data_IF_501702706800
#
_entry.id   IF_501702706800
#
_cell.length_a   1.000
_cell.length_b   1.000
_cell.length_c   1.000
_cell.angle_alpha   90.00
_cell.angle_beta   90.00
_cell.angle_gamma   90.00
#
_symmetry.space_group_name_H-M   'P 1'
#
loop_
_entity.id
_entity.type
_entity.pdbx_description
1 polymer ?
#
# COMPACT_ATOMS: atom_id res chain seq x y z
N UNK A 1 -43.74 2.89 -29.73
CA UNK A 1 -42.58 2.00 -30.76
C UNK A 1 -42.87 3.23 -32.00
N UNK A 2 -41.40 3.46 -32.17
CA UNK A 2 -41.49 4.42 -33.55
C UNK A 2 -40.85 3.20 -34.80
N UNK A 3 -41.80 3.31 -35.75
CA UNK A 3 -41.45 2.36 -36.82
C UNK A 3 -40.91 2.93 -37.69
N UNK A 4 -39.64 2.82 -38.47
CA UNK A 4 -38.44 2.83 -39.69
C UNK A 4 -38.96 2.93 -40.88
N UNK A 5 -38.97 3.26 -41.85
CA UNK A 5 -39.42 2.73 -43.04
C UNK A 5 -38.09 2.49 -43.60
N UNK A 6 -37.97 1.17 -43.97
CA UNK A 6 -36.54 0.28 -44.97
C UNK A 6 -36.47 0.90 -46.49
N UNK A 7 -35.13 1.84 -46.60
CA UNK A 7 -34.96 1.80 -47.71
C UNK A 7 -35.06 1.69 -48.51
N UNK A 8 -35.43 0.34 -48.71
CA UNK A 8 -34.82 -0.18 -50.26
C UNK A 8 -36.13 -0.62 -50.67
N UNK A 9 -37.43 -1.29 -48.99
CA UNK A 9 -38.63 -1.98 -50.23
C UNK A 9 -39.96 -0.96 -49.26
N UNK A 10 -39.33 0.13 -48.34
CA UNK A 10 -40.64 1.26 -48.00
C UNK A 10 -41.21 0.16 -46.81
N UNK A 11 -41.32 -0.87 -46.40
CA UNK A 11 -41.68 -1.54 -45.47
C UNK A 11 -41.38 -0.90 -43.85
N UNK A 12 -42.28 -0.78 -43.13
CA UNK A 12 -42.15 -0.36 -41.80
C UNK A 12 -41.84 -1.13 -40.69
N UNK A 13 -40.13 -1.13 -40.45
CA UNK A 13 -39.51 -1.92 -39.56
C UNK A 13 -39.69 -1.24 -38.69
N UNK A 14 -39.91 -2.42 -37.37
CA UNK A 14 -39.37 -1.86 -35.87
C UNK A 14 -38.16 -1.49 -35.47
N UNK A 15 -37.88 -0.47 -35.05
CA UNK A 15 -36.50 -0.13 -34.85
C UNK A 15 -36.40 -0.88 -33.82
N UNK A 16 -34.94 -1.35 -34.21
CA UNK A 16 -34.04 -2.08 -33.12
C UNK A 16 -33.81 -1.30 -31.69
N UNK A 17 -34.12 -2.66 -30.97
CA UNK A 17 -33.97 -1.56 -29.39
C UNK A 17 -32.81 -0.69 -29.38
N UNK A 18 -32.39 0.25 -28.56
CA UNK A 18 -31.08 0.34 -28.35
C UNK A 18 -30.12 -0.28 -27.97
N UNK A 19 -28.91 -0.52 -28.22
CA UNK A 19 -28.21 -1.64 -27.87
C UNK A 19 -27.81 -1.27 -26.03
N UNK A 20 -28.08 -2.13 -25.47
CA UNK A 20 -27.83 -1.72 -23.67
C UNK A 20 -26.63 -0.97 -23.51
N UNK A 21 -26.93 -0.26 -22.23
CA UNK A 21 -26.01 0.60 -22.44
C UNK A 21 -24.02 0.12 -21.93
N UNK A 22 -23.39 0.46 -22.21
CA UNK A 22 -22.11 -0.42 -22.51
C UNK A 22 -21.99 -0.22 -20.84
N UNK A 23 -21.30 -1.29 -20.22
CA UNK A 23 -21.11 -1.37 -19.22
C UNK A 23 -19.75 -0.36 -18.58
N UNK A 24 -20.55 0.63 -17.71
CA UNK A 24 -19.81 1.75 -17.68
C UNK A 24 -17.56 1.37 -16.82
N UNK A 25 -18.16 0.25 -16.64
CA UNK A 25 -16.25 -0.48 -16.39
C UNK A 25 -16.84 -1.72 -15.69
N UNK A 26 -15.84 -2.61 -16.17
CA UNK A 26 -15.12 -3.88 -15.81
C UNK A 26 -14.16 -4.31 -15.45
N UNK A 27 -13.91 -4.92 -14.57
CA UNK A 27 -12.88 -5.40 -14.00
C UNK A 27 -13.14 -6.60 -12.88
N UNK A 28 -12.17 -7.54 -12.38
CA UNK A 28 -11.98 -8.41 -11.91
C UNK A 28 -12.40 -8.23 -10.63
N UNK A 29 -12.91 -8.88 -9.28
CA UNK A 29 -13.29 -8.79 -8.30
C UNK A 29 -12.01 -8.65 -7.42
N UNK A 30 -10.98 -9.56 -7.86
CA UNK A 30 -9.47 -9.65 -7.54
C UNK A 30 -8.26 -8.26 -7.41
N UNK A 31 -8.75 -7.81 -8.68
CA UNK A 31 -8.03 -6.54 -8.89
C UNK A 31 -8.76 -5.21 -8.08
N UNK A 32 -9.72 -4.89 -7.30
CA UNK A 32 -10.85 -4.57 -6.49
C UNK A 32 -9.78 -4.87 -5.07
N UNK A 33 -8.48 -5.79 -4.66
CA UNK A 33 -8.66 -6.28 -3.76
C UNK A 33 -7.49 -5.01 -3.15
N UNK A 34 -7.42 -4.21 -1.90
CA UNK A 34 -6.78 -3.10 -1.69
C UNK A 34 -7.10 -2.16 -2.44
N UNK A 35 -7.21 -1.52 -3.51
CA UNK A 35 -7.25 -0.84 -4.82
C UNK A 35 -8.05 0.47 -3.83
N UNK A 36 -7.07 2.01 -4.25
CA UNK A 36 -7.68 3.24 -4.05
C UNK A 36 -8.71 3.36 -3.89
N UNK A 37 -9.76 3.95 -3.06
CA UNK A 37 -10.66 5.10 -2.97
C UNK A 37 -10.68 6.83 -2.77
N UNK A 38 -10.91 7.07 -4.72
CA UNK A 38 -10.89 8.65 -4.18
C UNK A 38 -12.47 8.93 -5.02
N UNK A 39 -12.86 10.12 -3.82
CA UNK A 39 -13.93 11.16 -4.31
C UNK A 39 -13.22 12.15 -5.59
N UNK A 40 -14.94 12.48 -5.86
CA UNK A 40 -14.75 13.24 -6.48
C UNK A 40 -14.19 14.22 -6.69
N UNK A 41 -13.79 15.07 -5.48
CA UNK A 41 -12.94 15.83 -5.56
C UNK A 41 -11.23 15.88 -4.90
N UNK A 42 -10.76 14.64 -5.36
CA UNK A 42 -9.54 14.12 -5.19
C UNK A 42 -8.88 13.58 -3.98
N UNK A 43 -9.97 13.52 -3.06
CA UNK A 43 -9.62 13.43 -1.83
C UNK A 43 -9.68 11.12 -1.08
N UNK A 44 -8.87 11.03 -0.52
CA UNK A 44 -8.45 9.67 -0.50
C UNK A 44 -9.30 9.23 0.41
N UNK A 45 -11.17 8.38 0.44
CA UNK A 45 -11.88 7.65 0.81
C UNK A 45 -10.93 6.35 2.14
N UNK A 46 -9.59 6.00 1.21
CA UNK A 46 -9.61 4.56 2.06
C UNK A 46 -9.21 3.76 1.01
N UNK A 47 -8.91 2.18 1.24
CA UNK A 47 -8.78 1.16 0.47
C UNK A 47 -10.14 0.42 0.32
N UNK A 48 -10.10 -0.49 -1.23
CA UNK A 48 -11.47 -1.79 -1.00
C UNK A 48 -10.83 -2.79 0.27
N UNK A 49 -11.61 -2.70 0.95
CA UNK A 49 -12.19 -4.22 1.86
C UNK A 49 -12.00 -5.38 0.82
N UNK A 50 -13.45 -5.30 0.50
CA UNK A 50 -13.78 -6.31 -0.70
C UNK A 50 -15.23 -5.44 -0.95
N UNK A 51 -15.57 -7.17 -1.99
CA UNK A 51 -17.09 -6.98 -2.34
C UNK A 51 -18.37 -7.15 -1.25
N UNK A 52 -19.59 -6.77 -1.13
CA UNK A 52 -20.93 -7.17 -0.60
C UNK A 52 -21.63 -7.77 -1.20
N UNK A 53 -22.29 -8.42 -1.42
CA UNK A 53 -23.55 -8.65 -2.53
C UNK A 53 -24.83 -9.31 -1.49
N UNK A 54 -25.47 -8.46 -1.72
CA UNK A 54 -27.28 -8.26 -1.46
C UNK A 54 -28.02 -8.21 -2.92
N UNK A 55 -28.89 -8.60 -2.64
CA UNK A 55 -30.14 -9.47 -3.45
C UNK A 55 -30.27 -8.42 -4.71
N UNK A 56 -29.91 -7.34 -4.92
CA UNK A 56 -30.37 -6.11 -5.79
C UNK A 56 -29.08 -5.44 -6.25
N UNK A 57 -28.39 -5.32 -5.45
CA UNK A 57 -26.87 -4.55 -4.92
C UNK A 57 -25.95 -4.79 -4.98
N UNK A 58 -24.50 -4.42 -5.31
CA UNK A 58 -23.37 -4.65 -4.82
C UNK A 58 -22.82 -3.75 -3.95
N UNK A 59 -22.24 -3.49 -3.26
CA UNK A 59 -21.24 -2.43 -1.85
C UNK A 59 -20.26 -3.43 -2.32
N UNK A 60 -19.31 -2.06 -2.39
CA UNK A 60 -17.94 -2.14 -1.91
C UNK A 60 -17.52 -1.68 -0.68
N UNK A 61 -16.86 -2.34 0.14
CA UNK A 61 -16.65 -1.96 1.58
C UNK A 61 -15.05 -1.49 1.67
N UNK A 62 -14.68 -0.14 2.54
CA UNK A 62 -13.83 0.75 2.07
C UNK A 62 -13.06 0.83 3.71
N UNK A 63 -11.98 0.51 3.84
CA UNK A 63 -11.29 0.68 5.09
C UNK A 63 -10.32 1.71 4.94
N UNK A 64 -9.98 1.68 6.33
CA UNK A 64 -8.68 2.96 6.62
C UNK A 64 -8.00 2.34 7.37
N UNK A 65 -6.38 2.51 7.72
CA UNK A 65 -5.76 2.40 9.20
C UNK A 65 -5.88 3.45 10.01
N UNK A 66 -6.53 2.79 11.27
CA UNK A 66 -6.78 3.58 12.55
C UNK A 66 -5.56 3.61 13.21
N UNK A 67 -4.76 4.20 13.91
CA UNK A 67 -4.04 4.42 14.47
C UNK A 67 -4.38 4.38 16.15
N UNK A 68 -4.23 3.33 16.62
CA UNK A 68 -4.71 2.80 18.05
C UNK A 68 -3.57 3.12 19.03
N UNK A 69 -3.25 4.44 19.85
CA UNK A 69 -2.23 4.64 21.01
C UNK A 69 -3.21 3.68 22.44
N UNK A 70 -2.10 2.52 22.65
CA UNK A 70 -2.72 2.20 23.82
C UNK A 70 -1.49 2.02 25.14
N UNK A 71 -1.05 2.44 26.12
CA UNK A 71 -0.16 2.59 27.04
C UNK A 71 -0.49 1.02 27.89
N UNK A 72 0.61 0.09 27.46
CA UNK A 72 0.71 -1.02 28.25
C UNK A 72 2.32 -0.85 29.39
N UNK A 73 2.53 -2.10 29.56
CA UNK A 73 3.42 -2.34 30.42
C UNK A 73 4.61 -2.35 29.72
N UNK A 74 5.87 -2.02 30.11
CA UNK A 74 6.99 -1.96 28.97
C UNK A 74 7.76 -3.44 29.69
N UNK A 75 7.47 -4.82 29.01
CA UNK A 75 7.80 -5.18 29.76
C UNK A 75 9.70 -6.01 29.39
N UNK A 76 10.32 -5.31 28.60
CA UNK A 76 11.61 -5.42 28.62
C UNK A 76 12.26 -4.34 29.39
N UNK A 77 11.77 -3.46 29.81
CA UNK A 77 12.57 -2.02 30.76
C UNK A 77 12.14 -3.19 32.19
N UNK A 78 10.98 -3.37 32.47
CA UNK A 78 10.07 -3.81 33.83
C UNK A 78 11.28 -5.29 33.67
N UNK A 79 11.85 -5.84 32.98
CA UNK A 79 12.41 -7.33 33.33
C UNK A 79 13.81 -7.09 33.55
N UNK A 80 14.32 -5.77 33.09
CA UNK A 80 15.75 -5.05 33.35
C UNK A 80 15.65 -4.73 34.92
N UNK A 81 14.67 -4.00 35.41
CA UNK A 81 14.65 -3.36 36.78
C UNK A 81 14.49 -4.21 37.67
N UNK A 82 12.97 -5.75 37.00
CA UNK A 82 13.69 -6.69 37.96
C UNK A 82 14.67 -7.73 38.28
N UNK A 83 15.40 -7.50 37.33
CA UNK A 83 17.27 -8.35 37.34
C UNK A 83 17.96 -7.46 38.21
N UNK A 84 17.70 -6.27 38.18
CA UNK A 84 18.38 -5.02 39.22
C UNK A 84 18.27 -5.89 40.74
N UNK A 85 17.35 -6.13 40.65
CA UNK A 85 16.80 -6.65 42.56
C UNK A 85 17.44 -8.08 42.90
N UNK A 86 18.23 -8.29 41.99
CA UNK A 86 18.66 -9.26 42.17
C UNK A 86 20.35 -9.57 43.04
N UNK A 87 20.42 -10.23 43.66
CA UNK A 87 21.42 -10.48 44.88
C UNK A 87 22.98 -10.25 43.51
N UNK A 88 23.25 -8.84 44.21
CA UNK A 88 24.59 -8.78 43.09
C UNK A 88 25.96 -9.78 43.69
N UNK A 89 26.50 -10.47 42.67
CA UNK A 89 27.63 -11.27 42.78
C UNK A 89 28.93 -11.07 42.15
N UNK A 90 30.22 -10.92 42.30
CA UNK A 90 31.23 -10.81 41.56
C UNK A 90 31.33 -11.68 40.32
N UNK A 91 31.78 -12.86 40.94
CA UNK A 91 31.50 -13.76 40.22
C UNK A 91 30.90 -14.68 39.22
N UNK A 92 29.47 -13.83 39.27
CA UNK A 92 28.44 -14.46 38.40
C UNK A 92 27.25 -13.37 37.88
N UNK A 93 26.93 -13.29 36.77
CA UNK A 93 26.32 -12.28 36.36
C UNK A 93 24.58 -12.37 36.35
N UNK A 94 24.32 -11.29 36.69
CA UNK A 94 22.23 -12.07 36.86
C UNK A 94 21.93 -12.23 35.39
N UNK A 95 21.24 -13.27 35.74
CA UNK A 95 20.63 -14.04 34.21
C UNK A 95 19.17 -13.75 34.71
N UNK A 96 18.81 -14.11 33.05
CA UNK A 96 17.24 -14.16 32.80
C UNK A 96 17.04 -15.17 33.77
N UNK A 97 17.22 -16.62 33.80
CA UNK A 97 17.45 -18.03 34.25
C UNK A 97 17.20 -17.48 35.73
N UNK A 98 17.71 -16.90 36.69
CA UNK A 98 17.62 -16.43 38.42
C UNK A 98 16.61 -15.77 38.25
N UNK A 99 16.13 -14.98 37.51
CA UNK A 99 14.88 -14.32 37.60
C UNK A 99 13.80 -14.88 37.73
N UNK A 100 13.59 -15.86 36.46
CA UNK A 100 12.46 -17.15 36.23
C UNK A 100 12.48 -17.55 37.33
N UNK A 101 13.31 -18.59 37.69
CA UNK A 101 13.49 -19.02 39.14
C UNK A 101 13.07 -18.28 40.69
N UNK A 102 13.03 -17.57 40.54
CA UNK A 102 12.65 -16.58 41.41
C UNK A 102 11.49 -16.16 41.52
N UNK A 103 10.57 -15.91 40.15
CA UNK A 103 9.49 -15.62 40.18
C UNK A 103 8.46 -16.68 40.27
N UNK A 104 8.81 -17.75 39.40
CA UNK A 104 8.07 -19.61 40.26
C UNK A 104 8.35 -19.78 41.63
N UNK A 105 9.39 -19.33 42.12
CA UNK A 105 9.24 -19.95 43.27
C UNK A 105 8.47 -18.98 44.20
N UNK A 106 8.38 -17.52 43.82
CA UNK A 106 7.39 -16.99 44.41
C UNK A 106 5.88 -16.56 44.55
N UNK A 107 5.72 -16.67 43.56
CA UNK A 107 4.63 -17.03 42.78
C UNK A 107 3.62 -18.63 42.60
N UNK A 108 3.91 -19.48 43.24
CA UNK A 108 4.33 -20.64 43.82
C UNK A 108 3.69 -21.70 42.37
N UNK A 109 4.66 -21.03 40.93
CA UNK A 109 4.90 -21.62 39.69
C UNK A 109 4.90 -23.04 39.63
N UNK A 110 4.11 -24.16 38.78
CA UNK A 110 4.93 -25.39 38.31
C UNK A 110 6.66 -24.91 37.79
N UNK A 111 7.03 -25.72 38.00
CA UNK A 111 8.57 -26.05 37.95
C UNK A 111 8.84 -25.72 36.76
N UNK A 112 7.94 -26.02 35.76
CA UNK A 112 8.15 -26.12 34.43
C UNK A 112 7.43 -25.02 33.26
N UNK A 113 6.35 -24.23 33.86
CA UNK A 113 5.67 -23.47 33.63
C UNK A 113 6.68 -22.23 32.81
N UNK A 114 6.23 -21.71 32.17
CA UNK A 114 7.11 -20.66 31.25
C UNK A 114 6.47 -19.74 31.98
N UNK A 115 7.39 -18.49 32.05
CA UNK A 115 7.15 -17.55 32.70
C UNK A 115 6.57 -16.15 31.47
N UNK A 116 5.32 -16.02 31.84
CA UNK A 116 4.83 -14.87 30.62
C UNK A 116 5.10 -13.02 31.23
N UNK A 117 4.54 -12.62 30.34
CA UNK A 117 4.67 -11.05 30.69
C UNK A 117 3.66 -10.74 31.40
N UNK A 118 2.64 -11.73 31.92
CA UNK A 118 1.78 -11.36 32.93
C UNK A 118 1.83 -12.19 34.71
N UNK A 119 3.42 -12.67 34.78
CA UNK A 119 3.71 -13.28 35.75
C UNK A 119 5.12 -12.20 36.45
N UNK A 120 5.38 -11.67 35.29
CA UNK A 120 6.38 -10.67 35.70
C UNK A 120 6.12 -9.38 36.47
N UNK A 121 4.69 -9.43 35.63
CA UNK A 121 3.96 -7.87 36.26
C UNK A 121 3.41 -8.59 37.62
N UNK A 122 2.70 -9.59 38.00
CA UNK A 122 2.52 -10.03 38.59
C UNK A 122 3.47 -10.31 40.09
N UNK A 123 5.16 -10.45 40.01
CA UNK A 123 5.73 -10.91 40.70
C UNK A 123 6.42 -9.04 41.03
N UNK A 124 6.11 -8.16 40.22
CA UNK A 124 6.70 -6.62 40.00
C UNK A 124 5.97 -5.99 41.36
N UNK A 125 4.51 -6.56 41.16
CA UNK A 125 3.45 -5.92 42.15
C UNK A 125 3.19 -6.26 43.48
N UNK A 126 3.79 -8.11 43.75
CA UNK A 126 4.31 -8.24 44.85
C UNK A 126 5.46 -7.93 45.46
N UNK A 127 6.14 -7.79 44.70
CA UNK A 127 7.71 -6.70 45.12
C UNK A 127 7.51 -5.06 45.39
N UNK A 128 6.41 -4.50 45.33
CA UNK A 128 5.72 -2.97 45.34
C UNK A 128 6.60 -2.72 44.59
N UNK A 129 7.12 -3.47 43.45
CA UNK A 129 8.31 -1.69 42.49
C UNK A 129 7.22 -1.82 41.06
N UNK A 130 7.21 -0.66 40.93
CA UNK A 130 6.44 0.19 39.81
C UNK A 130 6.74 -0.38 38.00
N UNK A 131 5.52 -0.69 37.74
CA UNK A 131 5.71 -1.24 36.45
C UNK A 131 5.88 -0.40 35.35
N UNK A 132 6.85 -0.15 34.65
CA UNK A 132 7.11 0.66 33.86
C UNK A 132 6.10 0.58 32.68
N UNK A 133 6.03 1.64 31.84
CA UNK A 133 4.64 1.49 30.97
C UNK A 133 5.81 2.13 29.55
N UNK A 134 5.01 1.92 28.33
CA UNK A 134 5.43 2.23 26.85
C UNK A 134 3.87 2.22 26.42
N UNK A 135 4.03 3.11 25.20
CA UNK A 135 3.34 3.53 24.37
C UNK A 135 3.51 2.49 23.19
N UNK A 136 2.13 1.45 22.91
CA UNK A 136 2.12 1.06 21.72
C UNK A 136 1.26 1.58 20.65
N UNK A 137 1.94 1.29 19.45
CA UNK A 137 0.89 1.89 18.47
C UNK A 137 0.85 0.69 17.75
N UNK A 138 -0.62 0.44 17.75
CA UNK A 138 -1.19 -0.40 16.74
C UNK A 138 -1.92 -0.43 15.34
N UNK A 139 -1.73 -0.36 14.53
CA UNK A 139 -2.74 -0.21 13.29
C UNK A 139 -3.76 -1.07 12.86
N UNK A 140 -4.67 -1.01 12.84
CA UNK A 140 -5.48 -1.49 12.94
C UNK A 140 -6.66 -1.46 11.55
N UNK A 141 -7.31 -2.49 10.40
CA UNK A 141 -7.81 -2.29 9.66
C UNK A 141 -9.66 -1.49 10.06
N UNK A 142 -9.75 -0.50 9.66
CA UNK A 142 -11.30 -0.35 10.01
C UNK A 142 -12.20 0.11 9.09
N UNK A 143 -13.19 -0.53 8.43
CA UNK A 143 -13.90 -0.45 7.02
C UNK A 143 -14.93 1.12 7.86
N UNK A 144 -14.54 1.49 7.18
CA UNK A 144 -15.16 3.25 7.04
C UNK A 144 -16.24 3.88 6.47
N UNK A 145 -16.66 3.21 5.27
CA UNK A 145 -17.71 3.29 4.69
C UNK A 145 -17.97 2.01 3.89
N UNK A 146 -19.55 1.54 3.21
CA UNK A 146 -20.17 0.54 2.30
C UNK A 146 -20.71 1.74 1.37
N UNK A 147 -20.18 1.41 -0.08
CA UNK A 147 -20.09 2.14 -1.04
C UNK A 147 -21.28 1.22 -2.34
N UNK A 148 -22.07 1.85 -2.65
CA UNK A 148 -22.64 1.25 -3.59
C UNK A 148 -22.46 1.37 -5.14
N UNK A 149 -22.39 0.30 -5.90
CA UNK A 149 -21.38 0.59 -7.05
C UNK A 149 -21.84 1.58 -7.98
N UNK A 150 -23.19 2.01 -7.46
CA UNK A 150 -24.13 3.39 -8.51
C UNK A 150 -22.86 4.20 -7.90
N UNK A 151 -22.59 4.52 -7.50
CA UNK A 151 -21.43 5.80 -6.84
C UNK A 151 -20.32 5.61 -7.46
N UNK A 152 -20.11 4.90 -7.99
CA UNK A 152 -18.53 4.61 -8.63
C UNK A 152 -19.05 5.50 -10.15
N UNK A 153 -18.10 6.32 -10.45
CA UNK A 153 -17.76 6.62 -11.40
C UNK A 153 -16.98 5.58 -11.89
N UNK A 154 -16.08 5.33 -12.07
CA UNK A 154 -15.28 4.70 -12.89
C UNK A 154 -14.40 3.63 -12.02
N UNK A 155 -13.50 2.68 -12.56
CA UNK A 155 -12.74 1.72 -12.11
C UNK A 155 -11.33 1.81 -12.63
N UNK A 156 -10.30 2.35 -12.77
CA UNK A 156 -9.16 2.01 -13.48
C UNK A 156 -8.03 1.14 -12.96
N UNK A 157 -7.67 0.15 -14.04
CA UNK A 157 -6.33 -0.45 -13.69
C UNK A 157 -4.94 -0.65 -14.38
N UNK A 158 -4.37 -0.10 -13.35
CA UNK A 158 -2.71 0.03 -14.27
C UNK A 158 -1.53 -0.53 -13.25
N UNK A 159 -0.70 -0.73 -13.98
CA UNK A 159 0.62 -1.57 -13.29
C UNK A 159 0.81 -1.18 -11.60
N UNK A 160 0.74 0.27 -11.61
CA UNK A 160 0.52 0.90 -9.97
C UNK A 160 -0.78 0.37 -9.35
N UNK A 161 -1.76 -0.35 -9.37
CA UNK A 161 -3.22 -0.82 -8.83
C UNK A 161 -4.04 -0.47 -9.29
N UNK A 162 -4.87 -0.83 -8.91
CA UNK A 162 -6.39 -0.40 -9.33
C UNK A 162 -6.75 1.04 -8.31
N UNK A 163 -7.31 1.71 -9.24
CA UNK A 163 -8.23 3.34 -8.39
C UNK A 163 -10.03 3.23 -8.66
N UNK A 164 -10.76 3.08 -7.67
CA UNK A 164 -12.05 3.29 -8.01
C UNK A 164 -12.03 4.86 -7.54
N UNK A 165 -13.20 5.44 -8.71
CA UNK A 165 -13.14 7.28 -8.39
C UNK A 165 -14.47 6.89 -8.16
N UNK A 166 -14.95 7.47 -7.29
CA UNK A 166 -16.43 8.31 -6.60
C UNK A 166 -17.01 9.31 -7.58
N UNK A 167 -18.66 9.38 -7.76
CA UNK A 167 -19.29 10.62 -8.40
C UNK A 167 -19.57 12.19 -7.85
N UNK A 168 -19.62 11.54 -6.34
CA UNK A 168 -19.81 12.26 -4.89
C UNK A 168 -18.38 12.48 -4.55
N UNK A 169 -18.55 13.97 -3.75
CA UNK A 169 -17.15 14.44 -2.41
C UNK A 169 -17.18 14.05 -1.36
N UNK A 170 -17.46 12.71 -0.77
CA UNK A 170 -17.78 11.94 0.33
C UNK A 170 -16.43 12.15 1.14
N UNK A 171 -15.10 12.14 0.94
CA UNK A 171 -14.41 12.49 2.19
C UNK A 171 -14.22 14.16 2.15
N UNK A 172 -14.00 14.80 1.08
CA UNK A 172 -13.95 16.50 1.29
C UNK A 172 -14.89 16.87 2.29
N UNK A 173 -16.51 16.14 1.73
CA UNK A 173 -17.51 16.90 2.51
C UNK A 173 -17.63 16.74 4.20
N UNK A 174 -17.10 14.89 4.40
CA UNK A 174 -16.65 14.75 5.55
C UNK A 174 -15.61 15.89 6.37
N UNK A 175 -14.34 16.14 5.68
CA UNK A 175 -13.83 17.37 6.06
C UNK A 175 -14.11 18.25 6.02
N UNK A 176 -15.64 18.78 5.82
CA UNK A 176 -16.36 20.23 5.67
C UNK A 176 -15.25 21.38 4.34
N UNK A 177 -14.89 20.59 3.14
CA UNK A 177 -14.02 20.90 1.83
C UNK A 177 -15.25 21.75 1.14
N UNK A 178 -15.20 22.84 0.75
CA UNK A 178 -16.64 23.03 -0.37
C UNK A 178 -15.71 23.04 -1.51
N UNK A 179 -16.65 21.91 -2.42
CA UNK A 179 -16.67 21.91 -3.83
C UNK A 179 -16.03 23.05 -4.56
N UNK A 180 -15.03 23.01 -5.15
CA UNK A 180 -14.50 24.27 -6.17
C UNK A 180 -14.71 23.74 -7.72
N UNK A 181 -15.62 24.66 -8.67
CA UNK A 181 -15.63 24.42 -9.90
C UNK A 181 -14.31 24.60 -10.56
N UNK A 182 -13.69 25.49 -9.92
CA UNK A 182 -12.23 25.78 -10.96
C UNK A 182 -10.92 25.04 -9.63
N UNK A 183 -10.05 25.18 -10.64
CA UNK A 183 -8.82 24.23 -9.96
C UNK A 183 -8.11 25.98 -9.68
N UNK A 184 -7.76 25.78 -8.58
CA UNK A 184 -6.70 27.18 -8.31
C UNK A 184 -5.06 26.70 -8.73
N UNK A 185 -4.31 27.15 -8.92
CA UNK A 185 -3.00 27.29 -9.39
C UNK A 185 -2.34 27.10 -7.69
N UNK A 186 -1.19 26.18 -7.79
CA UNK A 186 -0.59 25.81 -6.54
C UNK A 186 0.84 25.89 -7.25
N UNK A 187 1.72 25.60 -6.16
CA UNK A 187 3.28 25.90 -6.57
C UNK A 187 3.39 24.60 -6.38
N UNK A 188 5.15 24.34 -6.88
CA UNK A 188 5.70 22.73 -6.69
C UNK A 188 5.52 22.26 -5.43
N UNK A 189 5.95 22.90 -4.36
CA UNK A 189 5.70 22.17 -3.16
C UNK A 189 4.40 21.49 -2.90
N UNK A 190 3.40 22.63 -3.48
CA UNK A 190 2.09 21.88 -3.04
C UNK A 190 1.45 20.46 -3.60
N UNK A 191 2.30 20.59 -5.25
CA UNK A 191 1.94 19.20 -5.90
C UNK A 191 2.76 17.96 -5.91
N UNK A 192 3.97 18.79 -5.64
CA UNK A 192 5.12 16.88 -5.80
C UNK A 192 4.98 15.92 -4.78
N UNK A 193 4.86 15.05 -5.46
CA UNK A 193 5.17 13.39 -4.89
C UNK A 193 3.09 13.35 -4.71
N UNK A 194 2.12 14.33 -5.20
CA UNK A 194 0.78 13.71 -5.32
C UNK A 194 0.68 12.77 -6.36
N UNK A 195 -0.08 11.43 -5.94
CA UNK A 195 -0.13 10.08 -7.43
C UNK A 195 -1.52 11.43 -8.07
N UNK A 196 -0.99 11.08 -9.20
CA UNK A 196 -1.96 11.82 -10.71
C UNK A 196 -2.71 10.66 -11.35
N UNK A 197 -3.82 10.39 -11.60
CA UNK A 197 -4.97 9.72 -11.63
C UNK A 197 -5.77 10.40 -12.89
N UNK A 198 -5.70 8.80 -14.43
CA UNK A 198 -6.31 9.87 -15.14
C UNK A 198 -7.91 9.77 -15.50
N UNK A 199 -8.18 10.21 -16.64
CA UNK A 199 -10.05 9.98 -16.26
C UNK A 199 -10.65 8.88 -16.30
N UNK A 200 -10.00 7.97 -16.69
CA UNK A 200 -10.12 6.30 -16.56
C UNK A 200 -9.80 5.82 -15.40
N UNK A 201 -9.53 6.37 -14.53
CA UNK A 201 -8.82 6.33 -12.86
C UNK A 201 -7.59 5.33 -13.28
N UNK A 202 -7.37 5.34 -13.79
CA UNK A 202 -5.64 4.70 -14.09
C UNK A 202 -4.54 5.44 -13.50
N UNK A 203 -3.91 4.86 -12.13
CA UNK A 203 -3.03 5.37 -11.45
C UNK A 203 -1.58 5.85 -12.76
N UNK A 204 -0.96 7.26 -12.73
CA UNK A 204 0.03 7.25 -13.79
C UNK A 204 1.32 7.16 -13.45
N UNK A 205 1.49 7.59 -11.69
CA UNK A 205 2.91 8.32 -11.08
C UNK A 205 2.11 9.14 -10.36
N UNK A 206 3.41 10.19 -10.22
CA UNK A 206 3.37 11.28 -9.16
C UNK A 206 3.81 12.52 -9.74
N UNK A 207 3.20 13.26 -9.50
CA UNK A 207 3.42 15.05 -9.50
C UNK A 207 4.88 15.26 -8.97
N UNK A 208 5.52 15.72 -10.06
CA UNK A 208 6.98 16.20 -9.94
C UNK A 208 7.29 17.46 -9.69
N UNK A 209 7.12 18.67 -10.31
CA UNK A 209 6.59 19.93 -10.76
C UNK A 209 6.10 20.59 -11.26
N UNK A 210 5.52 22.05 -10.88
CA UNK A 210 5.31 22.93 -11.78
C UNK A 210 6.29 23.85 -13.11
N UNK A 211 5.85 23.96 -14.15
CA UNK A 211 6.50 24.43 -15.27
C UNK A 211 5.99 26.16 -15.41
N UNK A 212 6.56 27.48 -15.77
CA UNK A 212 5.88 28.16 -16.52
C UNK A 212 6.11 28.32 -17.28
N UNK A 213 4.75 28.53 -18.45
CA UNK A 213 4.72 29.04 -19.40
C UNK A 213 4.11 30.27 -19.99
N UNK A 214 3.11 29.87 -21.41
CA UNK A 214 2.25 31.05 -21.59
C UNK A 214 0.74 30.39 -20.34
N UNK A 215 0.94 29.31 -20.35
CA UNK A 215 0.01 28.87 -18.74
C UNK A 215 1.11 27.37 -18.09
N UNK A 216 0.23 27.46 -16.90
CA UNK A 216 1.35 26.45 -15.72
C UNK A 216 0.77 25.33 -16.64
N UNK A 217 1.93 24.18 -16.62
CA UNK A 217 2.36 22.93 -16.72
C UNK A 217 2.51 22.42 -15.55
N UNK A 218 2.03 21.36 -15.34
CA UNK A 218 2.38 20.14 -14.32
C UNK A 218 3.01 19.07 -15.23
N UNK A 219 4.37 18.61 -14.48
CA UNK A 219 4.91 17.75 -15.30
C UNK A 219 4.69 16.86 -14.33
N UNK A 220 4.21 15.36 -14.93
CA UNK A 220 3.98 13.94 -14.02
C UNK A 220 5.14 13.12 -14.42
N UNK A 221 5.91 12.70 -13.32
CA UNK A 221 6.47 11.20 -13.60
C UNK A 221 5.58 10.04 -14.02
N UNK A 222 5.97 9.73 -15.10
CA UNK A 222 4.85 8.17 -15.33
C UNK A 222 5.45 7.15 -14.34
N UNK A 223 5.17 6.05 -13.88
CA UNK A 223 5.70 5.06 -13.22
C UNK A 223 4.98 4.19 -13.19
N UNK A 224 5.90 2.35 -13.52
CA UNK A 224 5.55 1.37 -13.54
C UNK A 224 6.03 0.36 -12.58
N UNK A 225 5.70 -0.75 -12.34
CA UNK A 225 6.44 -1.94 -11.80
C UNK A 225 6.78 -2.56 -13.03
N UNK A 226 8.15 -2.79 -13.20
CA UNK A 226 9.26 -3.15 -13.67
C UNK A 226 9.66 -4.77 -13.00
N UNK A 227 9.56 -5.96 -13.49
CA UNK A 227 9.59 -7.18 -12.97
C UNK A 227 11.39 -7.25 -13.81
N UNK A 228 12.48 -7.16 -12.95
CA UNK A 228 13.60 -8.18 -13.22
C UNK A 228 14.09 -9.41 -12.68
N UNK A 229 15.00 -10.15 -13.69
CA UNK A 229 15.45 -11.30 -13.45
C UNK A 229 16.98 -10.87 -12.58
N UNK A 230 17.08 -10.87 -11.14
CA UNK A 230 18.11 -10.39 -10.54
C UNK A 230 18.76 -11.99 -10.31
N UNK A 231 19.98 -11.96 -9.66
CA UNK A 231 20.42 -13.05 -9.57
C UNK A 231 20.19 -13.16 -7.46
N UNK A 232 19.70 -14.74 -7.38
CA UNK A 232 19.48 -14.74 -6.19
C UNK A 232 20.76 -15.00 -5.41
N UNK A 233 20.89 -14.06 -4.83
CA UNK A 233 22.08 -14.14 -3.75
C UNK A 233 22.62 -14.88 -3.22
N UNK A 234 21.12 -15.03 -2.15
CA UNK A 234 21.08 -15.95 -1.02
C UNK A 234 21.14 -17.15 -1.44
N UNK A 235 20.91 -17.92 -2.28
CA UNK A 235 21.13 -18.92 -3.17
C UNK A 235 22.47 -19.52 -3.83
N UNK A 236 22.72 -18.62 -4.35
CA UNK A 236 24.33 -18.42 -4.78
C UNK A 236 25.49 -18.49 -3.58
N UNK A 237 25.43 -17.51 -2.91
CA UNK A 237 26.18 -17.61 -1.61
C UNK A 237 25.69 -18.23 -0.98
N UNK A 238 24.75 -19.75 -0.81
CA UNK A 238 24.67 -21.01 -0.14
C UNK A 238 25.94 -22.07 -1.15
N UNK A 239 25.76 -21.49 -2.46
CA UNK A 239 26.42 -22.66 -3.04
C UNK A 239 27.84 -22.00 -2.65
N UNK A 240 28.25 -21.35 -2.91
CA UNK A 240 29.38 -20.85 -3.11
C UNK A 240 30.47 -21.64 -1.55
N UNK A 241 29.36 -21.01 -0.92
CA UNK A 241 29.80 -21.56 0.82
C UNK A 241 29.96 -23.23 1.01
N UNK A 242 29.56 -24.22 0.25
CA UNK A 242 29.00 -25.26 0.04
C UNK A 242 30.54 -25.88 -0.31
N UNK A 243 31.34 -25.43 -1.84
CA UNK A 243 31.95 -25.39 -2.09
C UNK A 243 33.11 -25.21 -1.56
N UNK A 244 33.49 -24.21 -0.87
CA UNK A 244 34.10 -23.68 0.40
C UNK A 244 34.44 -24.28 1.26
N UNK A 245 33.67 -25.02 1.44
CA UNK A 245 33.35 -25.83 2.70
C UNK A 245 34.46 -27.40 2.55
N UNK A 246 34.35 -27.61 1.27
CA UNK A 246 35.18 -29.01 0.65
C UNK A 246 36.60 -28.81 0.47
N UNK A 247 36.80 -27.08 0.39
CA UNK A 247 37.97 -26.52 -0.08
C UNK A 247 38.92 -26.36 1.35
N UNK A 248 38.23 -26.59 2.11
CA UNK A 248 38.70 -26.03 3.70
C UNK A 248 38.77 -24.58 3.67
N UNK A 249 38.91 -23.67 2.93
CA UNK A 249 38.92 -22.29 2.83
C UNK A 249 38.05 -21.37 3.74
N UNK A 250 38.92 -20.09 4.11
CA UNK A 250 38.35 -19.06 4.92
C UNK A 250 37.25 -18.56 4.50
N UNK A 251 36.06 -18.32 4.71
CA UNK A 251 34.82 -17.43 4.17
C UNK A 251 35.47 -16.22 3.75
N UNK A 252 35.96 -15.59 2.27
CA UNK A 252 35.79 -14.07 1.63
C UNK A 252 34.65 -13.37 1.51
N UNK A 253 34.33 -12.03 1.90
CA UNK A 253 33.40 -11.29 1.63
C UNK A 253 33.53 -11.02 -0.07
N UNK A 254 32.79 -11.81 0.02
CA UNK A 254 31.92 -11.44 -2.04
C UNK A 254 31.05 -10.60 -2.60
N UNK A 255 30.95 -10.04 -3.24
CA UNK A 255 30.18 -9.14 -3.84
C UNK A 255 28.84 -9.74 -4.65
N UNK A 256 27.82 -9.57 -5.68
CA UNK A 256 27.37 -9.99 -6.27
C UNK A 256 28.04 -10.30 -7.67
N UNK A 257 28.78 -9.25 -8.14
CA UNK A 257 29.35 -9.55 -9.61
C UNK A 257 30.37 -10.85 -9.14
N UNK A 258 31.17 -10.59 -8.14
CA UNK A 258 32.14 -11.68 -8.06
C UNK A 258 31.04 -13.43 -7.95
N UNK A 259 29.97 -13.53 -7.21
CA UNK A 259 29.47 -14.75 -6.98
C UNK A 259 28.78 -15.41 -8.38
N UNK A 260 28.48 -14.36 -9.18
CA UNK A 260 27.58 -14.69 -10.81
C UNK A 260 28.85 -15.12 -11.58
N UNK A 261 30.16 -14.19 -11.25
CA UNK A 261 31.69 -14.87 -12.21
C UNK A 261 32.07 -15.94 -11.84
N UNK A 262 31.74 -16.29 -10.48
CA UNK A 262 32.01 -17.42 -10.02
C UNK A 262 31.54 -18.49 -10.33
N UNK A 263 29.97 -18.78 -10.19
CA UNK A 263 29.27 -19.94 -10.70
C UNK A 263 29.06 -19.79 -11.93
N UNK A 264 29.50 -18.95 -13.04
CA UNK A 264 29.88 -19.22 -14.58
C UNK A 264 30.96 -20.03 -14.86
N UNK A 265 32.19 -19.68 -14.39
CA UNK A 265 33.50 -20.20 -13.88
C UNK A 265 33.23 -21.68 -13.86
N UNK A 266 32.59 -21.82 -12.95
CA UNK A 266 32.73 -23.19 -12.56
C UNK A 266 31.55 -24.11 -13.27
N UNK A 267 31.11 -23.53 -14.30
CA UNK A 267 29.51 -23.81 -14.47
C UNK A 267 28.52 -24.35 -13.79
N UNK A 268 28.40 -23.60 -12.48
CA UNK A 268 27.47 -23.82 -11.45
C UNK A 268 25.77 -22.94 -12.29
N UNK A 269 24.77 -23.34 -12.86
CA UNK A 269 23.84 -22.49 -12.72
C UNK A 269 23.54 -21.09 -12.10
N UNK A 270 23.40 -20.26 -12.59
CA UNK A 270 22.99 -19.23 -11.50
C UNK A 270 21.57 -18.98 -11.35
N UNK A 271 20.81 -19.16 -10.43
CA UNK A 271 19.84 -18.58 -9.80
C UNK A 271 19.11 -17.53 -9.72
N UNK A 272 18.15 -17.37 -10.34
CA UNK A 272 17.38 -16.14 -11.03
C UNK A 272 16.40 -15.89 -9.86
N UNK A 273 15.43 -14.70 -9.26
CA UNK A 273 14.51 -14.83 -8.66
C UNK A 273 14.11 -12.92 -9.52
N UNK A 274 12.77 -13.20 -9.37
CA UNK A 274 12.15 -12.21 -10.11
C UNK A 274 11.86 -11.08 -8.98
N UNK A 275 12.50 -9.83 -9.36
CA UNK A 275 12.49 -8.67 -8.19
C UNK A 275 11.64 -7.24 -9.12
N UNK A 276 10.64 -7.44 -8.41
CA UNK A 276 9.49 -6.01 -9.00
C UNK A 276 10.16 -4.79 -8.36
N UNK A 277 10.20 -3.81 -8.86
CA UNK A 277 10.95 -2.69 -8.85
C UNK A 277 9.52 -1.60 -9.28
N UNK A 278 9.54 -0.28 -8.98
CA UNK A 278 8.95 0.50 -8.85
C UNK A 278 9.86 1.74 -9.58
N UNK A 279 9.52 1.61 -11.10
CA UNK A 279 10.40 2.74 -12.13
C UNK A 279 9.84 3.73 -12.70
N UNK A 280 10.84 4.90 -13.10
CA UNK A 280 10.05 5.71 -13.99
C UNK A 280 10.63 5.40 -15.20
N UNK A 281 9.08 5.45 -15.89
CA UNK A 281 8.96 4.71 -17.10
C UNK A 281 8.58 6.10 -18.12
N UNK A 282 8.68 7.29 -17.94
CA UNK A 282 7.97 8.63 -18.74
C UNK A 282 8.31 9.60 -18.25
N UNK A 283 7.44 10.87 -18.92
CA UNK A 283 7.00 12.04 -18.38
C UNK A 283 6.24 12.11 -18.93
N UNK A 284 5.18 13.00 -18.50
CA UNK A 284 4.00 13.35 -19.10
C UNK A 284 3.82 14.89 -18.65
N UNK A 285 3.36 15.95 -19.47
CA UNK A 285 3.25 17.55 -19.34
C UNK A 285 2.07 17.96 -19.56
N UNK A 286 1.19 18.59 -17.87
CA UNK A 286 -0.24 18.48 -18.70
C UNK A 286 -0.63 19.53 -18.30
N UNK A 287 -1.10 20.54 -19.22
CA UNK A 287 -1.71 21.55 -19.03
C UNK A 287 -2.52 21.75 -17.91
N UNK A 288 -2.61 23.17 -17.12
CA UNK A 288 -2.83 23.40 -16.01
C UNK A 288 -4.67 22.96 -16.47
N UNK A 289 -4.97 23.53 -17.39
CA UNK A 289 -6.88 23.51 -17.84
C UNK A 289 -7.24 21.99 -18.21
N UNK A 290 -6.59 20.59 -18.12
CA UNK A 290 -6.47 19.29 -18.23
C UNK A 290 -6.31 18.79 -16.79
N UNK A 291 -6.30 19.83 -15.70
CA UNK A 291 -6.39 19.25 -14.44
C UNK A 291 -8.14 19.18 -13.84
N UNK A 292 -8.76 18.20 -13.47
CA UNK A 292 -10.18 18.18 -13.30
C UNK A 292 -10.68 18.49 -11.40
N UNK A 293 -9.70 18.17 -10.82
CA UNK A 293 -9.34 18.28 -9.29
C UNK A 293 -7.66 17.97 -8.79
N UNK A 294 -7.58 18.75 -7.59
CA UNK A 294 -6.37 18.60 -6.35
C UNK A 294 -6.89 18.14 -5.03
N UNK A 295 -6.94 17.33 -4.99
CA UNK A 295 -7.43 17.11 -4.06
C UNK A 295 -6.26 16.17 -2.60
N UNK A 296 -5.79 15.03 -2.52
CA UNK A 296 -4.40 14.08 -1.99
C UNK A 296 -4.22 13.79 -3.06
N UNK A 297 -4.64 13.29 -3.92
CA UNK A 297 -4.46 13.44 -5.57
C UNK A 297 -4.86 14.11 -6.42
N UNK A 298 -4.11 13.72 -7.74
CA UNK A 298 -4.34 15.02 -8.69
C UNK A 298 -5.19 14.16 -10.26
N UNK A 299 -6.64 14.68 -10.15
CA UNK A 299 -7.22 13.99 -11.02
C UNK A 299 -7.42 15.39 -12.34
N UNK A 300 -7.08 14.24 -13.58
CA UNK A 300 -7.32 14.64 -15.29
C UNK A 300 -8.53 14.42 -15.44
N UNK A 301 -8.53 15.75 -16.03
CA UNK A 301 -9.96 15.68 -16.87
C UNK A 301 -9.79 14.30 -18.57
N UNK A 302 -8.60 14.12 -19.01
CA UNK A 302 -8.56 13.26 -20.01
C UNK A 302 -7.78 11.93 -19.79
N UNK A 303 -8.16 11.15 -20.68
CA UNK A 303 -7.12 10.07 -20.43
C UNK A 303 -5.32 10.07 -21.11
N UNK A 304 -4.68 9.39 -20.18
CA UNK A 304 -3.76 8.98 -20.68
C UNK A 304 -3.06 9.39 -22.26
N UNK A 305 -3.54 8.55 -23.53
CA UNK A 305 -3.80 8.49 -24.88
C UNK A 305 -4.25 9.89 -25.36
N UNK A 306 -5.23 10.58 -24.62
CA UNK A 306 -5.40 11.86 -25.16
C UNK A 306 -4.98 13.50 -24.40
N UNK A 307 -3.93 12.73 -23.68
CA UNK A 307 -2.48 13.74 -23.30
C UNK A 307 -1.70 13.89 -24.04
N UNK A 308 -1.14 12.51 -24.30
CA UNK A 308 -0.32 12.33 -25.18
C UNK A 308 -0.60 12.68 -26.70
N UNK A 309 -1.46 13.17 -27.17
CA UNK A 309 -1.59 13.70 -28.67
C UNK A 309 -1.75 15.06 -28.65
N UNK A 310 -1.10 16.08 -29.47
CA UNK A 310 -0.72 17.55 -29.62
C UNK A 310 -2.40 17.68 -29.91
N UNK A 311 -3.09 18.84 -28.73
CA UNK A 311 -4.30 19.38 -29.62
C UNK A 311 -4.24 19.56 -30.76
N UNK A 312 -5.01 19.42 -31.89
CA UNK A 312 -5.35 20.18 -32.77
C UNK A 312 -5.44 21.69 -33.02
#
# INVERSE_FOLDING_TARGET
>A
MSKIPCPHCGSLVDAAPPPPPSPRFLVDEESLVDALVVDSEGYICGRVHGARYEEDEVYIDVYKYVEQRFTGPDYERLKAELLKTLPWRPWRPRSERELEERVRRELRLPPTAPITERELCEYAKLKGLPIPTKVYEHRDRKVVYSLSLKQVETIGVSGLGACVLLKEPIEATRLNIQPSSKVPFKSTEQVKGKLTIDAAGRILGRAQKVLLGETLILRVDLEDYVVRKVPDVDLLLSRYYSELRDSGSRRPYVNVEQLVEWARREGVEVPYREERRLEKVGELDVRWSDIRKIGDVILLSRRLEELRQPKP
#
